data_IF_540677339774
#
_entry.id   IF_540677339774
#
_cell.length_a   1.000
_cell.length_b   1.000
_cell.length_c   1.000
_cell.angle_alpha   90.00
_cell.angle_beta   90.00
_cell.angle_gamma   90.00
#
_symmetry.space_group_name_H-M   'P 1'
#
loop_
_entity.id
_entity.type
_entity.pdbx_description
1 polymer ?
#
# COMPACT_ATOMS: atom_id res chain seq x y z
N UNK A 1 -9.23 -11.16 -13.70
CA UNK A 1 -9.03 -11.13 -12.33
C UNK A 1 -8.14 -9.33 -12.33
N UNK A 2 -8.49 -8.19 -11.85
CA UNK A 2 -7.71 -7.09 -11.67
C UNK A 2 -6.71 -7.11 -10.82
N UNK A 3 -5.40 -6.27 -11.22
CA UNK A 3 -4.48 -6.62 -10.11
C UNK A 3 -5.00 -6.23 -8.52
N UNK A 4 -5.73 -5.03 -8.70
CA UNK A 4 -5.65 -4.28 -7.39
C UNK A 4 -7.20 -5.45 -6.39
N UNK A 5 -7.88 -6.38 -6.96
CA UNK A 5 -8.60 -7.14 -6.59
C UNK A 5 -7.14 -8.48 -6.18
N UNK A 6 -6.60 -8.82 -6.77
CA UNK A 6 -5.79 -9.99 -5.88
C UNK A 6 -5.18 -9.34 -5.01
N UNK A 7 -4.33 -7.74 -5.08
CA UNK A 7 -3.91 -7.12 -3.55
C UNK A 7 -4.93 -7.24 -2.75
N UNK A 8 -6.00 -6.61 -2.78
CA UNK A 8 -6.77 -7.01 -2.00
C UNK A 8 -6.76 -8.17 -1.33
N UNK A 9 -7.25 -9.39 -1.91
CA UNK A 9 -7.40 -10.72 -1.47
C UNK A 9 -6.14 -10.93 -0.41
N UNK A 10 -5.05 -10.57 -0.84
CA UNK A 10 -3.72 -10.98 0.34
C UNK A 10 -3.87 -10.11 1.29
N UNK A 11 -3.84 -8.69 1.61
CA UNK A 11 -4.38 -8.30 2.54
C UNK A 11 -5.22 -9.12 3.38
N UNK A 12 -6.57 -9.20 2.43
CA UNK A 12 -8.02 -10.12 3.75
C UNK A 12 -6.75 -11.51 4.16
N UNK A 13 -6.50 -11.84 3.91
CA UNK A 13 -5.95 -13.34 4.34
C UNK A 13 -4.18 -13.28 4.88
N UNK A 14 -3.96 -11.76 5.68
CA UNK A 14 -2.93 -11.45 6.45
C UNK A 14 -1.56 -11.91 5.82
N UNK A 15 -1.39 -11.95 4.01
CA UNK A 15 -0.55 -12.32 3.13
C UNK A 15 0.19 -11.12 2.38
N UNK A 16 0.73 -10.37 3.91
CA UNK A 16 1.34 -9.10 3.14
C UNK A 16 3.12 -9.00 4.57
N UNK A 17 3.63 -8.33 3.88
CA UNK A 17 4.99 -7.26 4.98
C UNK A 17 4.82 -6.53 4.76
N UNK A 18 5.03 -5.70 5.85
CA UNK A 18 5.56 -4.29 5.80
C UNK A 18 6.97 -3.93 5.89
N UNK A 19 8.07 -3.18 5.42
CA UNK A 19 8.94 -2.44 5.33
C UNK A 19 9.30 -2.09 6.61
N UNK A 20 10.76 -2.27 6.71
CA UNK A 20 10.99 -0.90 8.02
C UNK A 20 10.86 0.56 7.43
N UNK A 21 11.03 0.98 6.17
CA UNK A 21 10.96 1.91 5.93
C UNK A 21 9.21 2.15 5.94
N UNK A 22 8.38 1.56 5.25
CA UNK A 22 7.25 2.06 5.31
C UNK A 22 6.62 2.12 7.01
N UNK A 23 7.39 0.98 7.57
CA UNK A 23 6.77 1.14 9.42
C UNK A 23 7.43 2.32 9.82
N UNK A 24 8.77 2.80 10.12
CA UNK A 24 8.88 4.28 9.94
C UNK A 24 7.95 5.71 9.56
N UNK A 25 8.04 5.66 8.40
CA UNK A 25 7.16 6.87 7.70
C UNK A 25 5.74 7.03 8.45
N UNK A 26 5.13 5.46 8.67
CA UNK A 26 3.62 5.07 9.15
C UNK A 26 3.93 5.81 10.47
N UNK A 27 5.12 5.48 11.06
CA UNK A 27 5.11 6.24 12.39
C UNK A 27 5.04 7.69 12.35
N UNK A 28 5.81 8.24 11.71
CA UNK A 28 5.98 9.64 11.56
C UNK A 28 4.87 10.29 11.12
N UNK A 29 3.67 9.57 10.85
CA UNK A 29 2.32 10.29 9.79
C UNK A 29 1.77 10.06 10.77
N UNK A 30 1.81 9.22 11.85
CA UNK A 30 0.41 8.69 12.71
C UNK A 30 -0.38 7.67 12.26
N UNK A 31 0.31 6.84 11.20
CA UNK A 31 -0.95 6.04 10.09
C UNK A 31 -0.93 4.74 11.03
N UNK A 32 -1.29 3.72 11.40
CA UNK A 32 -1.77 2.28 12.22
C UNK A 32 -1.79 1.69 10.67
N UNK A 33 -1.35 0.04 10.99
CA UNK A 33 -1.33 -0.38 10.56
C UNK A 33 -2.95 -0.86 9.71
N UNK A 34 -3.90 -0.54 10.81
CA UNK A 34 -5.46 -0.45 10.24
C UNK A 34 -5.59 0.32 9.09
N UNK A 35 -5.49 1.69 9.19
CA UNK A 35 -5.53 3.03 8.19
C UNK A 35 -4.68 2.18 6.99
N UNK A 36 -3.36 1.64 6.86
CA UNK A 36 -3.00 1.25 5.77
C UNK A 36 -4.08 0.24 5.17
N UNK A 37 -4.65 -1.06 5.51
CA UNK A 37 -5.39 -2.14 5.77
C UNK A 37 -6.36 -1.51 4.92
N UNK A 38 -7.31 -0.82 5.47
CA UNK A 38 -8.54 0.02 4.98
C UNK A 38 -7.96 0.70 4.08
N UNK A 39 -7.21 1.88 3.41
CA UNK A 39 -6.68 2.13 2.29
C UNK A 39 -6.48 1.20 1.01
N UNK A 40 -5.61 0.82 1.44
CA UNK A 40 -5.76 -1.01 0.19
C UNK A 40 -6.89 -1.58 -0.31
N UNK A 41 -7.87 -1.80 0.96
CA UNK A 41 -9.22 -2.57 0.64
C UNK A 41 -10.10 -1.81 0.26
N UNK A 42 -10.18 -0.25 0.26
CA UNK A 42 -11.28 0.41 -0.18
C UNK A 42 -10.74 1.67 -0.86
N UNK A 43 -9.53 1.60 -1.06
CA UNK A 43 -8.83 2.29 -2.12
C UNK A 43 -8.61 1.92 -3.90
N UNK A 44 -8.16 2.57 -4.71
CA UNK A 44 -7.49 2.46 -6.15
C UNK A 44 -6.27 2.33 -6.81
N UNK A 45 -6.20 1.71 -7.44
CA UNK A 45 -4.03 1.96 -8.20
C UNK A 45 -4.08 3.03 -9.03
N UNK A 46 -3.76 4.62 -8.65
CA UNK A 46 -3.46 5.44 -9.57
C UNK A 46 -2.35 5.77 -10.33
N UNK A 47 -1.18 4.65 -9.99
CA UNK A 47 0.00 4.30 -10.79
C UNK A 47 0.44 3.32 -10.85
N UNK A 48 0.90 2.99 -11.57
CA UNK A 48 1.74 1.40 -12.38
C UNK A 48 2.97 1.75 -12.46
N UNK A 49 4.03 1.42 -11.72
CA UNK A 49 5.65 1.67 -12.14
C UNK A 49 6.09 0.57 -12.89
N UNK A 50 6.82 0.21 -13.70
CA UNK A 50 6.74 -0.85 -14.65
C UNK A 50 8.42 -1.17 -15.37
N UNK A 51 9.14 0.38 -15.40
CA UNK A 51 10.42 0.02 -15.28
C UNK A 51 11.36 0.46 -14.58
N UNK A 52 11.14 -0.11 -13.49
CA UNK A 52 12.09 0.37 -12.10
C UNK A 52 12.98 -1.23 -11.89
N UNK A 53 14.36 -1.58 -12.07
CA UNK A 53 14.74 -2.79 -11.75
C UNK A 53 14.78 -3.21 -10.17
N UNK A 54 13.46 -2.83 -9.38
CA UNK A 54 13.10 -3.35 -7.96
C UNK A 54 11.57 -3.97 -8.53
N UNK A 55 11.73 -4.14 -9.91
CA UNK A 55 10.15 -4.82 -10.49
C UNK A 55 9.01 -3.84 -10.42
N UNK A 56 7.77 -4.80 -10.86
CA UNK A 56 6.22 -3.92 -10.65
C UNK A 56 6.12 -3.56 -9.10
N UNK A 57 5.76 -1.85 -9.20
CA UNK A 57 5.05 -1.43 -8.71
C UNK A 57 3.80 -0.49 -8.56
N UNK A 58 2.94 -0.66 -7.82
CA UNK A 58 1.77 0.13 -7.70
C UNK A 58 1.62 0.97 -6.63
N UNK A 59 0.86 1.96 -6.68
CA UNK A 59 0.56 2.85 -5.80
C UNK A 59 -1.40 3.05 -5.98
N UNK A 60 -1.05 3.02 -4.77
CA UNK A 60 -2.52 2.84 -4.17
C UNK A 60 -3.16 4.14 -3.33
N UNK A 61 -3.84 4.48 -3.75
CA UNK A 61 -4.93 5.97 -3.46
C UNK A 61 -5.73 5.26 -2.39
N UNK A 62 -5.71 5.14 -0.87
CA UNK A 62 -6.98 5.34 0.06
C UNK A 62 -7.05 6.05 1.01
N UNK A 63 -8.12 5.82 1.92
CA UNK A 63 -8.29 6.87 2.58
C UNK A 63 -7.85 5.96 4.48
N UNK A 64 -7.32 6.80 5.10
CA UNK A 64 -6.89 6.25 6.70
C UNK A 64 -8.38 6.29 6.89
N UNK A 65 -8.72 5.37 8.80
CA UNK A 65 -9.73 5.19 9.51
C UNK A 65 -10.64 7.13 9.65
N UNK A 66 -9.92 7.85 9.64
CA UNK A 66 -9.78 9.39 10.28
C UNK A 66 -10.18 10.08 8.86
N UNK A 67 -10.48 9.12 7.58
CA UNK A 67 -10.59 9.76 6.48
C UNK A 67 -9.21 10.65 5.59
N UNK A 68 -8.57 10.72 6.25
CA UNK A 68 -7.36 10.95 5.38
C UNK A 68 -6.78 10.30 4.20
N UNK A 69 -6.28 11.27 2.97
CA UNK A 69 -5.92 10.37 2.24
C UNK A 69 -4.68 10.06 2.36
N UNK A 70 -4.59 8.67 2.12
CA UNK A 70 -3.39 7.99 2.36
C UNK A 70 -3.20 7.00 0.74
N UNK A 71 -1.37 7.24 0.69
CA UNK A 71 -1.27 6.90 -0.72
C UNK A 71 0.30 5.37 0.52
N UNK A 72 -0.25 4.39 -0.53
CA UNK A 72 0.39 3.12 -0.40
C UNK A 72 1.10 2.83 -1.60
N UNK A 73 2.37 2.66 -1.47
CA UNK A 73 3.31 1.54 -2.32
C UNK A 73 3.53 0.40 -2.21
N UNK A 74 3.15 -0.18 -3.11
CA UNK A 74 3.61 -1.79 -2.82
C UNK A 74 4.14 -2.80 -3.90
N UNK A 75 4.26 -3.68 -3.74
CA UNK A 75 4.53 -4.84 -4.60
C UNK A 75 4.22 -6.29 -4.64
N UNK A 76 5.09 -7.19 -5.50
CA UNK A 76 4.31 -8.69 -5.34
C UNK A 76 5.52 -9.00 -4.68
N UNK A 77 6.02 -9.65 -3.64
CA UNK A 77 7.15 -10.40 -3.53
C UNK A 77 7.71 -11.64 -4.57
N UNK A 78 8.17 -12.70 -4.63
CA UNK A 78 8.56 -13.73 -4.93
C UNK A 78 8.15 -14.90 -4.45
N UNK A 79 7.41 -15.07 -3.65
CA UNK A 79 6.21 -15.68 -3.18
C UNK A 79 4.95 -15.19 -3.37
N UNK A 80 4.56 -14.66 -4.39
CA UNK A 80 3.76 -13.79 -4.73
C UNK A 80 2.88 -13.05 -3.27
N UNK A 81 3.54 -13.15 -2.11
CA UNK A 81 2.56 -11.91 -1.34
C UNK A 81 3.22 -10.56 -1.59
N UNK A 82 1.83 -9.51 -0.44
CA UNK A 82 2.40 -7.96 -0.80
C UNK A 82 3.05 -7.08 0.18
N UNK A 83 4.22 -6.94 -0.54
CA UNK A 83 5.44 -6.01 0.33
C UNK A 83 4.76 -4.83 -0.12
N UNK A 84 4.56 -4.02 1.31
CA UNK A 84 4.48 -2.72 1.17
C UNK A 84 5.65 -1.87 1.47
N UNK A 85 5.95 -1.48 0.40
CA UNK A 85 7.31 -0.75 0.46
C UNK A 85 7.74 0.72 1.25
N UNK A 86 6.64 1.57 1.37
CA UNK A 86 6.21 2.77 1.90
C UNK A 86 5.03 3.39 1.80
N UNK A 87 4.51 4.33 3.19
CA UNK A 87 3.12 4.64 3.24
C UNK A 87 3.29 6.34 3.43
N UNK A 88 2.23 7.02 2.81
CA UNK A 88 2.62 8.92 3.19
C UNK A 88 0.69 9.09 3.19
N UNK A 89 1.33 10.28 3.76
CA UNK A 89 -0.40 11.07 3.93
C UNK A 89 -0.22 12.10 2.69
N UNK A 90 -1.26 12.09 1.47
CA UNK A 90 -0.95 12.75 0.52
C UNK A 90 -1.57 14.53 1.15
N UNK A 91 -0.42 15.38 0.97
CA UNK A 91 -0.69 16.56 1.71
C UNK A 91 -1.15 17.05 0.39
N UNK A 92 -2.03 17.97 0.31
CA UNK A 92 -3.15 18.74 -0.63
C UNK A 92 -1.75 19.56 -0.95
N UNK A 93 -1.58 20.57 -2.41
CA UNK A 93 -0.59 21.23 -2.28
C UNK A 93 -1.08 22.77 -1.84
#
# INVERSE_FOLDING_TARGET
>A
MKVITKIKNYIKKGKYEVTEHADKEAQEDDVSISDIKNAILNGEIVKKYTHDPRGTRYKILGKTLDNQDLFVICKFNDIQEVKIITVFIKEEP
#
